data_IF_515717143049
#
_entry.id   IF_515717143049
#
_cell.length_a   1.000
_cell.length_b   1.000
_cell.length_c   1.000
_cell.angle_alpha   90.00
_cell.angle_beta   90.00
_cell.angle_gamma   90.00
#
_symmetry.space_group_name_H-M   'P 1'
#
loop_
_entity.id
_entity.type
_entity.pdbx_description
1 polymer ?
#
# COMPACT_ATOMS: atom_id res chain seq x y z
N UNK A 1 20.51 -6.10 5.57
CA UNK A 1 20.18 -7.13 4.78
C UNK A 1 19.63 -8.40 5.49
N UNK A 2 20.66 -9.17 6.21
CA UNK A 2 21.02 -10.93 6.41
C UNK A 2 20.40 -10.67 7.46
N UNK A 3 20.21 -10.19 8.45
CA UNK A 3 19.36 -9.97 9.86
C UNK A 3 17.92 -9.69 9.66
N UNK A 4 17.65 -8.83 8.75
CA UNK A 4 16.26 -9.12 8.20
C UNK A 4 15.73 -9.86 7.40
N UNK A 5 16.45 -10.44 6.36
CA UNK A 5 16.52 -11.87 6.16
C UNK A 5 16.43 -13.27 6.88
N UNK A 6 16.88 -13.06 8.20
CA UNK A 6 16.55 -14.31 9.45
C UNK A 6 15.06 -13.77 9.81
N UNK A 7 14.90 -12.82 10.74
CA UNK A 7 13.52 -11.93 11.14
C UNK A 7 12.39 -12.45 9.97
N UNK A 8 12.89 -12.63 8.55
CA UNK A 8 11.38 -12.75 7.81
C UNK A 8 11.14 -14.25 7.69
N UNK A 9 12.07 -15.02 7.87
CA UNK A 9 11.82 -16.82 7.64
C UNK A 9 10.32 -16.94 8.58
N UNK A 10 9.64 -16.87 9.53
CA UNK A 10 8.40 -17.18 10.48
C UNK A 10 7.36 -16.74 9.89
N UNK A 11 7.62 -15.55 9.08
CA UNK A 11 6.45 -15.33 8.04
C UNK A 11 5.99 -15.36 7.00
N UNK A 12 7.16 -16.29 6.04
CA UNK A 12 6.97 -16.72 4.82
C UNK A 12 6.04 -18.35 4.62
N UNK A 13 6.40 -18.67 5.94
CA UNK A 13 6.19 -20.37 5.96
C UNK A 13 4.33 -20.85 6.41
N UNK A 14 3.47 -19.56 6.23
CA UNK A 14 2.19 -19.85 6.58
C UNK A 14 1.19 -19.25 5.18
N UNK A 15 1.80 -18.97 4.16
CA UNK A 15 0.76 -19.10 2.59
C UNK A 15 0.58 -20.24 1.91
N UNK A 16 -0.38 -21.47 2.54
CA UNK A 16 -0.57 -22.29 1.92
C UNK A 16 -2.24 -22.39 2.22
N UNK A 17 -2.95 -22.53 0.88
CA UNK A 17 -4.29 -23.51 0.57
C UNK A 17 -5.50 -22.32 0.89
N UNK A 18 -6.18 -21.63 0.43
CA UNK A 18 -7.94 -21.98 0.55
C UNK A 18 -8.64 -20.98 -0.73
N UNK A 19 -9.24 -21.95 -1.33
CA UNK A 19 -10.33 -21.42 -2.56
C UNK A 19 -10.48 -19.78 -2.73
N UNK A 20 -10.45 -19.53 -3.92
CA UNK A 20 -10.64 -18.02 -4.13
C UNK A 20 -12.55 -17.78 -4.33
N UNK A 21 -13.35 -18.63 -4.01
CA UNK A 21 -14.77 -18.44 -4.93
C UNK A 21 -15.15 -18.06 -3.40
N UNK A 22 -15.24 -17.73 -2.27
CA UNK A 22 -16.07 -17.15 -1.22
C UNK A 22 -15.81 -15.92 -0.92
N UNK A 23 -14.55 -15.04 -1.86
CA UNK A 23 -14.70 -13.79 -0.89
C UNK A 23 -15.41 -12.70 -1.92
N UNK A 24 -15.95 -13.31 -2.81
CA UNK A 24 -16.72 -12.35 -4.00
C UNK A 24 -18.08 -11.71 -2.99
N UNK A 25 -18.78 -12.14 -2.37
CA UNK A 25 -19.78 -11.82 -1.82
C UNK A 25 -20.01 -10.86 -1.10
N UNK A 26 -18.71 -10.57 0.18
CA UNK A 26 -18.64 -9.50 1.15
C UNK A 26 -18.11 -8.42 1.18
N UNK A 27 -18.38 -7.44 0.54
CA UNK A 27 -17.96 -5.95 0.30
C UNK A 27 -16.99 -5.26 1.24
N UNK A 28 -16.49 -6.18 2.63
CA UNK A 28 -15.61 -5.89 3.23
C UNK A 28 -14.56 -6.59 3.24
N UNK A 29 -14.73 -7.64 2.12
CA UNK A 29 -13.32 -8.71 2.07
C UNK A 29 -12.36 -8.05 2.05
N UNK A 30 -11.24 -8.55 1.97
CA UNK A 30 -9.70 -8.05 1.85
C UNK A 30 -9.65 -8.61 0.22
N UNK A 31 -9.33 -8.10 -0.77
CA UNK A 31 -9.24 -8.23 -2.43
C UNK A 31 -8.24 -7.31 -3.08
N UNK A 32 -7.77 -8.02 -4.25
CA UNK A 32 -6.69 -8.04 -5.15
C UNK A 32 -5.32 -8.51 -5.00
N UNK A 33 -4.60 -9.16 -5.90
CA UNK A 33 -3.97 -10.00 -6.21
C UNK A 33 -3.21 -10.21 -4.91
N UNK A 34 -2.07 -9.43 -4.40
CA UNK A 34 -0.98 -9.44 -3.71
C UNK A 34 -1.94 -9.42 -2.17
N UNK A 35 -3.04 -8.57 -1.83
CA UNK A 35 -3.66 -8.91 -0.65
C UNK A 35 -4.12 -10.46 -0.28
N UNK A 36 -4.83 -11.10 -1.18
CA UNK A 36 -5.08 -12.43 -1.30
C UNK A 36 -4.04 -13.57 -0.67
N UNK A 37 -3.04 -13.59 -1.23
CA UNK A 37 -1.77 -13.83 -0.70
C UNK A 37 -1.51 -13.72 0.84
N UNK A 38 -1.98 -12.70 1.06
CA UNK A 38 -1.83 -12.40 3.19
C UNK A 38 -3.34 -12.68 3.48
N UNK A 39 -4.25 -12.73 2.97
CA UNK A 39 -4.87 -12.60 3.54
C UNK A 39 -6.52 -13.72 3.17
N UNK A 40 -6.25 -14.92 2.56
CA UNK A 40 -6.46 -15.62 1.67
C UNK A 40 -8.01 -15.58 1.73
N UNK A 41 -8.43 -16.05 3.07
CA UNK A 41 -10.17 -16.40 3.15
C UNK A 41 -10.64 -14.55 3.29
N UNK A 42 -10.12 -13.22 2.77
CA UNK A 42 -10.68 -12.27 2.33
C UNK A 42 -10.92 -11.59 4.06
N UNK A 43 -10.20 -12.17 5.17
CA UNK A 43 -10.29 -11.28 6.62
C UNK A 43 -8.70 -11.29 7.51
N UNK A 44 -9.09 -10.51 8.26
CA UNK A 44 -7.61 -10.35 8.67
C UNK A 44 -7.70 -11.93 10.36
N UNK A 45 -7.39 -13.39 9.59
CA UNK A 45 -7.27 -14.26 10.62
C UNK A 45 -6.16 -14.07 12.11
N UNK A 46 -6.66 -14.58 13.24
CA UNK A 46 -6.09 -14.13 14.04
C UNK A 46 -4.69 -15.15 13.92
N UNK A 47 -3.31 -14.31 14.00
CA UNK A 47 -2.02 -15.67 13.63
C UNK A 47 -1.90 -15.70 15.55
N UNK A 48 -1.21 -17.01 15.66
CA UNK A 48 -0.51 -17.97 16.45
C UNK A 48 -0.25 -16.55 17.96
N UNK A 49 0.53 -15.87 17.01
CA UNK A 49 1.15 -14.50 18.27
C UNK A 49 0.52 -13.73 18.86
N UNK A 50 -0.74 -14.15 18.75
CA UNK A 50 -2.02 -13.88 19.31
C UNK A 50 -2.76 -14.80 20.15
N UNK A 51 -2.76 -14.79 21.33
CA UNK A 51 -3.29 -16.28 22.00
C UNK A 51 -4.65 -16.43 22.46
N UNK A 52 -4.43 -15.12 22.93
CA UNK A 52 -5.97 -15.01 23.25
C UNK A 52 -6.96 -14.63 22.42
N UNK A 53 -8.27 -15.80 21.90
CA UNK A 53 -9.26 -15.65 21.24
C UNK A 53 -10.36 -14.59 21.36
N UNK A 54 -10.32 -14.70 22.49
CA UNK A 54 -11.72 -13.57 22.70
C UNK A 54 -11.20 -11.95 22.99
N UNK A 55 -9.81 -11.65 23.37
CA UNK A 55 -9.39 -10.06 23.19
C UNK A 55 -8.99 -10.21 21.62
N UNK A 56 -8.70 -11.11 20.76
CA UNK A 56 -8.55 -10.64 19.10
C UNK A 56 -9.92 -10.57 18.62
N UNK A 57 -10.70 -11.28 18.67
CA UNK A 57 -12.11 -10.95 18.81
C UNK A 57 -13.07 -9.91 18.75
N UNK A 58 -12.72 -9.29 19.90
CA UNK A 58 -13.51 -7.78 20.65
C UNK A 58 -12.23 -6.77 20.31
N UNK A 59 -11.12 -6.81 20.04
CA UNK A 59 -10.10 -5.93 19.22
C UNK A 59 -10.57 -5.74 18.09
N UNK A 60 -10.60 -6.76 17.17
CA UNK A 60 -10.10 -6.43 15.65
C UNK A 60 -11.62 -6.87 14.95
N UNK A 61 -12.62 -7.20 15.66
CA UNK A 61 -14.32 -7.08 15.05
C UNK A 61 -14.76 -5.88 14.93
N UNK A 62 -15.36 -5.96 16.71
CA UNK A 62 -15.99 -4.24 16.57
C UNK A 62 -16.06 -4.47 18.52
N UNK A 63 -15.77 -3.50 18.64
CA UNK A 63 -16.32 -3.02 20.30
C UNK A 63 -16.75 -1.21 20.56
N UNK A 64 -16.68 -0.88 21.70
CA UNK A 64 -16.82 0.36 22.05
C UNK A 64 -16.43 1.70 21.22
N UNK A 65 -15.32 1.49 21.10
CA UNK A 65 -13.67 2.03 20.71
C UNK A 65 -14.19 2.32 19.02
N UNK A 66 -14.16 1.46 18.67
CA UNK A 66 -14.14 0.99 17.26
C UNK A 66 -15.13 0.10 16.86
N UNK A 67 -15.95 1.33 16.13
CA UNK A 67 -17.68 0.28 15.97
C UNK A 67 -17.78 -0.41 14.83
N UNK A 68 -16.62 -0.71 13.86
CA UNK A 68 -16.39 -1.40 13.13
C UNK A 68 -15.65 -2.96 12.99
N UNK A 69 -15.52 -3.28 11.49
CA UNK A 69 -14.08 -4.53 11.53
C UNK A 69 -13.16 -4.21 11.18
N UNK A 70 -11.52 -4.30 11.29
CA UNK A 70 -10.16 -4.03 10.82
C UNK A 70 -10.38 -3.80 9.53
N UNK A 71 -11.10 -5.00 8.77
CA UNK A 71 -11.48 -4.94 7.02
C UNK A 71 -11.86 -3.82 6.79
N UNK A 72 -13.01 -2.74 7.42
CA UNK A 72 -13.47 -1.62 7.19
C UNK A 72 -12.54 -0.30 7.67
N UNK A 73 -11.53 -0.66 8.14
CA UNK A 73 -10.49 0.75 8.30
C UNK A 73 -9.81 0.68 7.01
N UNK A 74 -9.34 2.90 7.18
CA UNK A 74 -8.77 2.92 6.08
C UNK A 74 -7.17 2.34 6.22
N UNK A 75 -7.01 1.76 6.91
CA UNK A 75 -5.01 1.31 7.04
C UNK A 75 -5.09 -0.27 5.84
N UNK A 76 -6.34 -1.13 5.95
CA UNK A 76 -6.84 -1.87 4.95
C UNK A 76 -7.35 -1.94 3.96
N UNK A 77 -7.80 -0.75 3.68
CA UNK A 77 -8.56 -0.11 2.59
C UNK A 77 -7.86 0.25 1.69
N UNK A 78 -6.66 1.32 2.36
CA UNK A 78 -5.09 1.98 1.87
C UNK A 78 -4.19 0.73 1.35
N UNK A 79 -3.89 -0.34 1.98
CA UNK A 79 -3.05 -1.88 1.66
C UNK A 79 -3.88 -2.51 0.26
N UNK A 80 -4.98 -2.29 0.18
CA UNK A 80 -5.92 -2.74 -0.98
C UNK A 80 -5.52 -1.76 -2.02
N UNK A 81 -6.06 -0.83 -2.38
CA UNK A 81 -5.82 0.28 -2.91
C UNK A 81 -4.30 0.27 -3.53
N UNK A 82 -3.48 0.28 -2.39
CA UNK A 82 -2.07 0.10 -2.73
C UNK A 82 -1.31 -0.86 -3.58
N UNK A 83 -2.09 -2.08 -3.43
CA UNK A 83 -1.52 -3.44 -4.10
C UNK A 83 -2.50 -3.16 -5.38
N UNK A 84 -3.62 -2.87 -5.84
CA UNK A 84 -4.01 -2.91 -6.78
C UNK A 84 -3.28 -2.25 -7.57
N UNK A 85 -2.65 -0.81 -7.50
CA UNK A 85 -1.33 -0.37 -7.92
C UNK A 85 -0.24 -0.66 -8.57
N UNK A 86 0.12 -1.37 -7.44
CA UNK A 86 1.47 -2.09 -7.47
C UNK A 86 1.37 -3.02 -8.46
N UNK A 87 -0.08 -3.75 -8.39
CA UNK A 87 -0.35 -4.98 -9.61
C UNK A 87 -0.26 -4.33 -11.28
N UNK A 88 -1.09 -3.33 -11.25
CA UNK A 88 -0.70 -2.52 -12.57
C UNK A 88 0.31 -2.10 -12.80
N UNK A 89 1.13 -1.54 -11.63
CA UNK A 89 2.48 -1.24 -12.23
C UNK A 89 3.62 -2.39 -12.44
N UNK A 90 3.14 -3.32 -12.24
CA UNK A 90 3.89 -4.56 -12.31
C UNK A 90 3.89 -5.12 -13.34
N UNK A 91 2.57 -5.48 -13.92
CA UNK A 91 2.27 -5.70 -15.31
C UNK A 91 2.96 -4.90 -16.15
N UNK A 92 2.73 -3.52 -15.79
CA UNK A 92 3.19 -2.47 -17.08
C UNK A 92 4.71 -2.65 -17.38
N UNK A 93 5.16 -2.93 -16.02
CA UNK A 93 6.85 -3.36 -16.40
C UNK A 93 7.43 -4.17 -17.01
N UNK A 94 6.54 -5.47 -16.82
CA UNK A 94 6.43 -6.97 -17.52
C UNK A 94 6.11 -6.18 -18.94
N UNK A 95 4.97 -5.55 -19.49
CA UNK A 95 4.94 -5.52 -20.56
C UNK A 95 5.88 -4.57 -21.57
N UNK A 96 6.78 -3.51 -20.26
CA UNK A 96 7.76 -3.16 -21.41
C UNK A 96 9.10 -3.80 -21.55
N UNK A 97 8.95 -4.49 -20.56
CA UNK A 97 10.44 -5.82 -21.45
C UNK A 97 10.04 -6.91 -22.41
N UNK A 98 8.78 -6.93 -22.59
CA UNK A 98 8.40 -7.67 -23.41
C UNK A 98 8.32 -6.49 -25.33
N UNK A 99 8.04 -5.44 -24.88
CA UNK A 99 8.14 -4.11 -26.35
C UNK A 99 9.66 -3.66 -26.28
N UNK A 100 10.50 -4.13 -25.40
CA UNK A 100 11.86 -4.02 -25.27
C UNK A 100 12.68 -4.46 -25.93
N UNK A 101 12.21 -6.17 -26.39
CA UNK A 101 12.53 -7.24 -26.27
C UNK A 101 12.22 -7.23 -28.25
N UNK A 102 11.04 -6.66 -28.21
CA UNK A 102 10.34 -6.98 -29.79
C UNK A 102 11.18 -5.60 -30.95
N UNK A 103 10.76 -4.39 -30.24
CA UNK A 103 10.98 -3.17 -31.29
C UNK A 103 11.78 -1.87 -30.16
N UNK A 104 13.03 -2.35 -29.09
CA UNK A 104 13.07 -1.24 -28.49
C UNK A 104 12.56 -0.36 -27.94
N UNK A 105 12.60 0.29 -26.54
CA UNK A 105 11.85 1.30 -25.60
C UNK A 105 12.08 2.60 -26.31
N UNK A 106 10.84 3.14 -25.87
CA UNK A 106 10.88 4.38 -26.63
C UNK A 106 10.16 5.51 -25.31
N UNK A 107 10.79 6.67 -25.42
CA UNK A 107 10.60 7.53 -24.46
C UNK A 107 8.96 7.77 -24.02
N UNK A 108 8.31 7.39 -24.77
CA UNK A 108 7.10 7.73 -24.57
C UNK A 108 6.44 6.42 -23.73
N UNK A 109 7.19 4.90 -23.36
CA UNK A 109 7.00 3.80 -22.76
C UNK A 109 7.35 4.29 -21.53
N UNK A 110 8.57 4.46 -21.32
CA UNK A 110 9.65 4.85 -19.64
C UNK A 110 8.49 6.04 -19.33
N UNK A 111 8.13 7.03 -19.80
CA UNK A 111 7.31 8.11 -19.43
C UNK A 111 6.52 7.92 -18.78
N UNK A 112 5.46 6.89 -19.50
CA UNK A 112 4.36 6.12 -19.36
C UNK A 112 4.24 5.32 -17.57
N UNK A 113 5.60 4.51 -17.79
CA UNK A 113 5.89 3.54 -16.74
C UNK A 113 6.07 4.48 -15.56
N UNK A 114 7.22 5.67 -15.65
CA UNK A 114 7.54 6.08 -14.89
C UNK A 114 6.43 7.34 -13.70
N UNK A 115 5.36 6.89 -14.44
CA UNK A 115 4.36 8.25 -14.20
C UNK A 115 3.35 7.36 -13.11
N UNK A 116 3.03 6.05 -13.63
CA UNK A 116 2.72 5.13 -13.25
C UNK A 116 3.56 4.90 -11.80
N UNK A 117 4.60 3.90 -12.06
CA UNK A 117 5.78 4.04 -10.41
C UNK A 117 5.42 5.36 -9.60
N UNK A 118 5.70 6.40 -9.87
CA UNK A 118 5.62 8.03 -9.29
C UNK A 118 4.35 7.64 -8.79
N UNK A 119 3.47 7.65 -9.41
CA UNK A 119 1.43 7.54 -8.54
C UNK A 119 1.93 6.50 -7.22
N UNK A 120 2.04 5.16 -7.54
CA UNK A 120 2.22 3.90 -6.70
C UNK A 120 3.14 4.38 -5.46
N UNK A 121 4.23 4.24 -5.53
CA UNK A 121 5.52 4.88 -4.86
C UNK A 121 4.70 6.04 -3.64
N UNK A 122 4.31 7.50 -4.52
CA UNK A 122 3.73 8.15 -3.32
C UNK A 122 2.44 7.70 -2.61
N UNK A 123 1.80 6.89 -3.22
CA UNK A 123 0.19 6.87 -2.72
C UNK A 123 0.86 6.05 -1.58
N UNK A 124 1.50 4.79 -1.58
CA UNK A 124 2.26 3.99 -0.72
C UNK A 124 3.02 4.65 0.40
N UNK A 125 3.58 5.06 -0.13
CA UNK A 125 5.12 6.03 1.22
C UNK A 125 3.92 6.92 2.13
N UNK A 126 3.27 7.39 1.48
CA UNK A 126 1.90 8.50 2.42
C UNK A 126 1.39 7.50 3.10
N UNK A 127 0.97 6.36 2.77
CA UNK A 127 0.35 5.15 3.92
C UNK A 127 1.45 4.90 5.28
N UNK A 128 2.59 4.40 4.77
CA UNK A 128 3.75 3.75 5.58
C UNK A 128 3.95 4.84 6.76
N UNK A 129 4.44 6.23 5.99
CA UNK A 129 5.23 7.00 6.47
C UNK A 129 3.85 7.60 7.53
N UNK A 130 2.77 7.67 7.31
CA UNK A 130 1.60 8.08 8.44
C UNK A 130 1.48 7.00 9.20
N UNK A 131 1.37 5.73 8.86
CA UNK A 131 1.29 4.49 10.07
C UNK A 131 3.02 5.02 10.95
N UNK A 132 3.83 4.97 10.79
CA UNK A 132 5.58 5.49 11.27
C UNK A 132 4.81 6.79 12.38
N UNK A 133 4.83 7.11 11.61
CA UNK A 133 4.57 9.03 12.11
C UNK A 133 3.51 9.15 13.50
N UNK A 134 2.45 8.17 12.99
CA UNK A 134 0.98 7.67 14.04
C UNK A 134 1.70 7.07 15.53
N UNK A 135 2.57 5.87 14.72
CA UNK A 135 2.93 4.98 15.93
C UNK A 135 3.32 6.15 16.92
N UNK A 136 4.70 6.62 16.35
CA UNK A 136 5.75 7.43 17.32
C UNK A 136 5.11 8.16 17.73
N UNK A 137 3.55 8.99 17.59
CA UNK A 137 3.34 10.37 18.04
C UNK A 137 2.55 9.63 19.15
N UNK A 138 1.36 8.66 19.17
CA UNK A 138 0.79 7.72 19.93
C UNK A 138 1.76 7.61 21.28
N UNK A 139 2.80 6.37 21.05
CA UNK A 139 3.79 6.39 22.41
C UNK A 139 4.20 7.35 22.83
N UNK A 140 4.24 8.66 21.99
CA UNK A 140 4.57 9.68 22.85
C UNK A 140 4.00 10.76 23.80
N UNK A 141 2.38 10.42 23.31
CA UNK A 141 1.66 11.76 23.62
C UNK A 141 0.04 10.71 24.69
N UNK A 142 0.51 9.31 23.87
CA UNK A 142 -0.77 8.54 24.68
C UNK A 142 -0.55 7.48 25.48
N UNK A 143 0.52 7.30 25.77
CA UNK A 143 1.54 6.55 26.60
C UNK A 143 1.44 4.85 25.68
N UNK A 144 0.60 4.54 24.94
CA UNK A 144 0.40 3.39 24.23
C UNK A 144 1.94 2.61 23.45
N UNK A 145 1.72 1.73 23.52
CA UNK A 145 3.25 0.75 22.92
C UNK A 145 2.46 -0.28 22.14
N UNK A 146 3.30 -0.32 20.58
CA UNK A 146 3.01 -0.72 20.00
C UNK A 146 4.05 -2.51 19.42
N UNK A 147 3.55 -3.90 19.41
CA UNK A 147 4.40 -4.51 19.42
C UNK A 147 4.34 -5.12 18.19
N UNK A 148 5.03 -6.49 18.00
CA UNK A 148 4.46 -7.32 17.34
C UNK A 148 3.94 -8.63 17.63
N UNK A 149 2.89 -8.90 17.68
CA UNK A 149 2.22 -10.38 18.33
C UNK A 149 1.43 -9.48 20.26
N UNK A 150 0.95 -10.44 20.86
CA UNK A 150 -0.08 -9.63 21.88
C UNK A 150 0.34 -8.68 22.41
N UNK A 151 1.75 -8.96 22.89
CA UNK A 151 2.76 -7.99 23.61
C UNK A 151 2.58 -8.53 25.32
N UNK A 152 3.73 -9.36 25.60
CA UNK A 152 3.89 -9.14 27.30
C UNK A 152 5.32 -9.55 27.77
N UNK A 153 6.16 -10.26 26.71
CA UNK A 153 7.57 -10.78 27.02
C UNK A 153 8.49 -10.05 27.35
N UNK A 154 8.48 -9.09 28.37
CA UNK A 154 9.63 -8.09 28.22
C UNK A 154 10.54 -7.80 27.50
N UNK A 155 11.03 -8.65 26.81
CA UNK A 155 11.92 -8.11 25.68
C UNK A 155 11.76 -7.41 24.92
N UNK A 156 12.86 -6.25 25.23
CA UNK A 156 12.78 -4.82 24.58
C UNK A 156 13.15 -4.61 23.16
N UNK A 157 13.30 -5.88 22.52
CA UNK A 157 13.47 -6.62 21.08
C UNK A 157 12.30 -6.38 19.68
N UNK A 158 10.51 -6.88 20.55
CA UNK A 158 9.53 -6.80 19.85
C UNK A 158 8.88 -5.69 19.75
N UNK A 159 9.68 -4.87 19.52
CA UNK A 159 8.62 -3.43 19.06
C UNK A 159 8.27 -3.20 17.95
N UNK A 160 8.05 -3.17 17.34
CA UNK A 160 6.93 -2.65 16.25
C UNK A 160 7.64 -1.73 15.40
N UNK A 161 8.32 -0.54 15.27
CA UNK A 161 8.57 0.45 15.02
C UNK A 161 10.40 -0.21 14.68
N UNK A 162 10.89 -0.99 15.37
CA UNK A 162 12.05 -1.46 15.10
C UNK A 162 12.08 -2.45 14.06
N UNK A 163 10.98 -3.21 13.78
CA UNK A 163 11.03 -4.07 12.36
C UNK A 163 10.28 -2.73 11.34
N UNK A 164 9.74 -2.17 11.83
CA UNK A 164 8.57 -1.63 10.49
C UNK A 164 9.70 -0.58 10.08
N UNK A 165 10.05 0.56 10.67
CA UNK A 165 11.28 1.71 10.80
C UNK A 165 12.12 1.08 9.63
N UNK A 166 13.20 -0.02 9.76
CA UNK A 166 14.24 -0.28 8.60
C UNK A 166 13.43 -0.61 7.43
N UNK A 167 12.48 -1.38 7.36
CA UNK A 167 11.69 -2.13 6.05
C UNK A 167 10.58 -1.40 5.38
N UNK A 168 10.72 0.04 6.02
CA UNK A 168 9.83 1.39 5.21
C UNK A 168 10.97 1.98 4.74
N UNK A 169 11.97 2.38 5.43
CA UNK A 169 13.46 2.68 5.09
C UNK A 169 13.73 2.68 3.88
N UNK A 170 14.20 1.04 3.68
CA UNK A 170 14.50 0.26 2.49
C UNK A 170 13.97 0.37 1.44
N UNK A 171 12.47 -0.20 1.83
CA UNK A 171 11.25 0.24 0.70
C UNK A 171 11.92 1.23 -0.35
N UNK A 172 11.08 2.82 0.77
CA UNK A 172 11.33 3.75 0.41
C UNK A 172 12.84 4.15 -0.67
N UNK A 173 13.92 3.93 -0.03
CA UNK A 173 15.08 3.91 -0.32
C UNK A 173 15.02 3.51 -2.05
N UNK A 174 14.29 2.49 -2.09
CA UNK A 174 14.82 1.56 -3.35
C UNK A 174 13.75 2.03 -4.51
N UNK A 175 12.71 2.93 -4.02
CA UNK A 175 11.43 2.96 -4.42
C UNK A 175 12.21 4.36 -5.40
N UNK A 176 13.05 5.44 -4.65
CA UNK A 176 13.23 6.73 -5.33
C UNK A 176 14.60 6.52 -5.67
N UNK A 177 15.36 5.12 -5.52
CA UNK A 177 16.58 5.04 -6.78
C UNK A 177 16.19 5.06 -7.80
N UNK A 178 14.99 4.29 -8.13
CA UNK A 178 14.05 3.48 -9.41
C UNK A 178 13.64 4.76 -10.01
N UNK A 179 12.98 5.43 -9.07
CA UNK A 179 12.20 6.95 -9.94
C UNK A 179 13.04 7.72 -10.49
N UNK A 180 14.81 8.16 -9.24
CA UNK A 180 15.69 9.26 -10.16
C UNK A 180 16.48 8.59 -10.81
N UNK A 181 16.69 7.23 -11.17
CA UNK A 181 17.56 6.44 -12.30
C UNK A 181 15.83 6.39 -13.72
N UNK A 182 15.16 5.94 -13.58
CA UNK A 182 14.61 6.21 -14.71
C UNK A 182 13.90 7.61 -15.12
N UNK A 183 13.92 8.56 -14.29
CA UNK A 183 13.78 9.85 -14.57
C UNK A 183 14.90 10.33 -15.26
N UNK A 184 16.15 10.17 -15.01
CA UNK A 184 17.45 10.47 -15.74
C UNK A 184 17.22 9.68 -17.02
N UNK A 185 17.29 8.27 -17.37
CA UNK A 185 17.11 7.62 -18.59
C UNK A 185 15.94 8.29 -19.23
N UNK A 186 14.68 8.82 -18.96
CA UNK A 186 13.82 8.95 -19.66
C UNK A 186 13.53 10.46 -20.04
N UNK A 187 14.81 11.25 -19.57
CA UNK A 187 15.33 12.67 -19.79
C UNK A 187 16.27 12.51 -20.79
N UNK A 188 17.21 11.40 -20.40
CA UNK A 188 18.82 11.31 -21.45
C UNK A 188 17.84 10.87 -22.67
N UNK A 189 18.76 11.20 -23.98
CA UNK A 189 18.43 10.55 -25.16
C UNK A 189 19.55 8.88 -25.14
N UNK A 190 19.53 8.13 -24.18
CA UNK A 190 20.26 7.07 -24.07
C UNK A 190 19.33 6.05 -24.18
N UNK A 191 19.97 5.15 -25.45
CA UNK A 191 19.27 3.81 -25.89
C UNK A 191 19.25 2.96 -24.61
N UNK A 192 17.81 2.58 -24.56
CA UNK A 192 17.09 1.99 -23.41
C UNK A 192 17.04 1.00 -23.88
N UNK A 193 17.86 -0.25 -23.24
CA UNK A 193 18.06 -1.62 -23.74
C UNK A 193 17.24 -2.19 -23.02
N UNK A 194 16.49 -3.80 -22.84
CA UNK A 194 16.10 -5.18 -22.51
C UNK A 194 16.96 -4.91 -21.23
N UNK A 195 17.80 -4.78 -20.85
CA UNK A 195 18.64 -5.48 -19.52
C UNK A 195 18.25 -3.96 -18.44
N UNK A 196 17.67 -3.18 -19.57
CA UNK A 196 17.17 -1.84 -18.48
C UNK A 196 15.97 -2.19 -18.04
N UNK A 197 15.26 -2.05 -18.89
CA UNK A 197 13.34 -2.77 -18.57
C UNK A 197 13.40 -4.27 -17.45
N UNK A 198 14.59 -4.89 -17.87
CA UNK A 198 14.62 -6.29 -17.18
C UNK A 198 14.78 -5.95 -15.79
N UNK A 199 16.27 -4.92 -15.24
CA UNK A 199 16.65 -4.01 -13.90
C UNK A 199 15.20 -3.50 -13.26
N UNK A 200 14.59 -2.56 -13.89
CA UNK A 200 13.63 -2.02 -13.55
C UNK A 200 12.28 -2.90 -13.10
N UNK A 201 11.88 -3.88 -14.00
CA UNK A 201 11.30 -4.85 -13.30
C UNK A 201 11.24 -5.74 -12.03
N UNK A 202 13.16 -6.39 -12.09
CA UNK A 202 13.24 -6.68 -10.60
C UNK A 202 13.45 -5.95 -9.80
N UNK A 203 13.70 -4.98 -10.00
CA UNK A 203 13.79 -3.91 -8.60
C UNK A 203 12.37 -3.60 -7.79
N UNK A 204 11.08 -3.13 -8.96
CA UNK A 204 9.67 -3.64 -8.91
C UNK A 204 9.64 -5.20 -8.12
N UNK A 205 10.05 -6.29 -8.15
CA UNK A 205 9.67 -7.70 -7.94
C UNK A 205 10.10 -7.31 -6.18
N UNK A 206 11.51 -7.28 -5.99
CA UNK A 206 11.94 -7.13 -4.84
C UNK A 206 11.47 -6.06 -3.95
N UNK A 207 10.83 -4.38 -4.38
CA UNK A 207 10.29 -4.06 -3.66
C UNK A 207 8.86 -4.56 -3.34
N UNK A 208 8.20 -4.98 -3.80
CA UNK A 208 7.14 -5.63 -4.02
C UNK A 208 6.86 -7.03 -2.63
N UNK A 209 8.15 -7.47 -2.13
CA UNK A 209 8.60 -8.71 -1.59
C UNK A 209 9.07 -7.79 0.19
N UNK A 210 9.56 -6.32 0.13
CA UNK A 210 9.78 -5.76 1.23
C UNK A 210 8.07 -5.65 1.56
N UNK A 211 7.24 -4.89 0.63
CA UNK A 211 5.95 -4.69 0.61
C UNK A 211 4.91 -5.68 1.48
N UNK A 212 5.25 -6.90 1.07
CA UNK A 212 4.61 -8.00 1.85
C UNK A 212 5.00 -8.49 3.31
N UNK A 213 6.27 -7.77 3.70
CA UNK A 213 6.83 -7.69 5.22
C UNK A 213 6.19 -6.58 5.98
N UNK A 214 5.86 -5.66 5.65
CA UNK A 214 5.46 -4.04 5.93
C UNK A 214 3.54 -4.67 5.97
N UNK A 215 2.97 -4.79 5.19
CA UNK A 215 1.47 -5.07 5.16
C UNK A 215 0.81 -5.43 6.32
N UNK A 216 1.70 -6.95 6.75
CA UNK A 216 0.86 -8.14 7.63
C UNK A 216 1.39 -7.13 9.31
N UNK A 217 2.18 -6.47 9.29
CA UNK A 217 2.92 -5.34 10.14
C UNK A 217 1.80 -4.66 10.25
N UNK A 218 1.44 -3.73 9.40
CA UNK A 218 0.45 -2.80 9.47
C UNK A 218 -1.10 -3.17 9.72
N UNK A 219 -1.54 -3.95 8.87
CA UNK A 219 -3.11 -5.11 8.68
C UNK A 219 -3.41 -5.29 10.25
N UNK A 220 -2.31 -6.09 10.91
CA UNK A 220 -2.19 -7.24 11.84
C UNK A 220 -1.81 -6.31 13.16
N UNK A 221 -0.69 -6.02 13.70
CA UNK A 221 0.00 -5.68 14.98
C UNK A 221 -0.54 -4.09 14.87
N UNK A 222 0.41 -3.40 14.40
CA UNK A 222 -0.71 -1.74 13.98
C UNK A 222 -1.77 -1.98 14.33
N UNK A 223 -2.71 -2.49 13.74
CA UNK A 223 -4.22 -2.02 13.43
C UNK A 223 -4.74 -2.95 15.26
N UNK A 224 -4.26 -3.84 15.58
CA UNK A 224 -4.70 -4.33 16.66
C UNK A 224 -4.33 -3.74 17.98
N UNK A 225 -2.85 -2.99 18.23
CA UNK A 225 -2.14 -2.20 19.09
C UNK A 225 -3.06 -1.18 19.05
N UNK A 226 -3.66 -0.46 18.15
CA UNK A 226 -3.80 0.67 17.74
C UNK A 226 -5.53 -0.07 18.39
N UNK A 227 -5.93 -0.52 18.15
CA UNK A 227 -7.52 -0.80 18.63
C UNK A 227 -8.13 -0.83 20.32
N UNK A 228 -6.93 -1.76 20.72
CA UNK A 228 -6.29 -2.44 22.10
C UNK A 228 -6.80 -1.03 22.77
N UNK A 229 -5.77 -0.44 22.09
CA UNK A 229 -4.79 0.59 22.99
C UNK A 229 -5.27 2.35 23.34
N UNK A 230 -6.11 2.89 22.34
CA UNK A 230 -6.57 3.68 21.41
C UNK A 230 -7.93 3.71 21.06
N UNK A 231 -8.78 5.16 21.75
CA UNK A 231 -10.37 5.01 20.80
C UNK A 231 -9.82 5.57 19.94
N UNK A 232 -11.35 5.35 18.80
CA UNK A 232 -11.64 6.18 17.52
C UNK A 232 -10.91 7.48 17.99
N UNK A 233 -11.73 8.39 18.65
CA UNK A 233 -11.48 9.72 18.88
C UNK A 233 -10.11 10.22 19.47
N UNK A 234 -9.36 9.62 20.00
CA UNK A 234 -7.62 9.38 20.18
C UNK A 234 -6.67 9.80 18.81
N UNK A 235 -7.05 8.63 18.13
CA UNK A 235 -6.26 8.62 16.78
C UNK A 235 -7.16 9.51 16.23
N UNK A 236 -7.84 10.21 16.00
CA UNK A 236 -8.61 11.58 14.70
C UNK A 236 -7.80 12.57 15.42
N UNK A 237 -7.36 12.38 16.32
CA UNK A 237 -6.70 13.45 17.67
C UNK A 237 -5.42 14.11 16.99
N UNK A 238 -4.76 12.77 17.37
CA UNK A 238 -3.29 12.35 16.59
C UNK A 238 -2.89 13.08 15.25
N UNK A 239 -4.01 12.06 14.22
CA UNK A 239 -4.14 12.15 12.93
C UNK A 239 -4.15 13.89 12.34
N UNK A 240 -5.00 14.51 13.06
CA UNK A 240 -5.37 16.05 12.47
C UNK A 240 -4.91 16.81 12.85
N UNK A 241 -3.37 16.23 14.13
CA UNK A 241 -2.21 17.41 14.42
C UNK A 241 -1.20 16.79 13.88
N UNK A 242 -1.04 15.92 13.53
CA UNK A 242 0.00 15.33 12.25
C UNK A 242 -0.14 15.97 10.81
N UNK A 243 -1.35 15.98 10.59
CA UNK A 243 -1.62 17.10 9.29
C UNK A 243 -1.57 18.44 9.80
N UNK A 244 -1.50 19.23 10.79
CA UNK A 244 -1.66 20.38 11.05
C UNK A 244 -0.29 20.61 11.24
N UNK A 245 0.87 19.92 12.09
CA UNK A 245 2.27 19.46 12.08
C UNK A 245 2.79 20.27 10.76
N UNK A 246 2.87 18.87 9.76
CA UNK A 246 2.57 19.28 8.27
C UNK A 246 1.96 20.00 7.16
N UNK A 247 2.18 20.98 7.46
CA UNK A 247 2.11 22.20 6.51
C UNK A 247 3.01 22.13 5.34
N UNK A 248 2.76 20.73 5.53
CA UNK A 248 3.13 20.50 3.52
C UNK A 248 4.99 21.07 3.22
N UNK A 249 5.81 20.71 3.95
CA UNK A 249 6.92 20.88 4.01
C UNK A 249 7.62 19.06 4.46
N UNK A 250 7.39 18.71 2.22
CA UNK A 250 8.03 17.65 2.07
C UNK A 250 7.22 16.43 1.10
N UNK A 251 6.01 16.43 1.44
CA UNK A 251 5.05 15.98 0.76
C UNK A 251 4.89 16.49 -0.39
N UNK A 252 4.86 15.90 -2.22
CA UNK A 252 4.86 16.95 -3.16
C UNK A 252 4.07 18.65 -2.89
N UNK A 253 5.07 19.50 -3.61
CA UNK A 253 4.70 20.78 -3.53
C UNK A 253 4.01 20.82 -4.54
N UNK A 254 2.74 19.97 -5.69
CA UNK A 254 1.69 19.90 -6.16
C UNK A 254 0.77 19.67 -6.12
N UNK A 255 -0.42 20.49 -5.54
CA UNK A 255 -1.61 20.19 -5.21
C UNK A 255 -2.37 19.40 -6.11
N UNK A 256 -1.90 19.31 -7.54
CA UNK A 256 -2.60 18.30 -8.60
C UNK A 256 -1.96 16.99 -7.85
N UNK A 257 -0.62 16.41 -7.52
CA UNK A 257 -0.23 15.49 -7.15
C UNK A 257 -0.97 14.79 -6.06
N UNK A 258 -1.38 15.31 -4.77
CA UNK A 258 -2.12 15.10 -3.99
C UNK A 258 -3.80 14.94 -4.58
N UNK A 259 -4.01 15.26 -5.03
CA UNK A 259 -5.56 15.07 -5.55
C UNK A 259 -5.62 14.04 -6.52
N UNK A 260 -5.04 13.56 -7.28
CA UNK A 260 -4.56 12.56 -8.06
C UNK A 260 -4.31 11.07 -6.98
N UNK A 261 -3.48 11.21 -5.92
CA UNK A 261 -3.11 10.23 -5.64
C UNK A 261 -4.55 9.93 -4.81
N UNK A 262 -5.32 11.01 -3.72
CA UNK A 262 -6.97 10.45 -3.02
C UNK A 262 -7.80 10.01 -4.08
N UNK A 263 -7.84 10.66 -5.57
CA UNK A 263 -8.57 10.50 -6.48
C UNK A 263 -8.38 8.75 -7.01
N UNK A 264 -6.86 8.64 -6.70
CA UNK A 264 -7.13 7.19 -6.96
C UNK A 264 -6.94 6.06 -6.02
N UNK A 265 -7.05 6.57 -4.91
CA UNK A 265 -7.00 5.38 -3.56
C UNK A 265 -8.46 5.26 -3.19
N UNK A 266 -9.37 6.80 -3.85
CA UNK A 266 -10.81 6.31 -4.29
C UNK A 266 -11.14 5.44 -4.99
N UNK A 267 -10.96 5.91 -6.30
CA UNK A 267 -11.28 4.94 -7.50
C UNK A 267 -10.83 3.46 -8.05
N UNK A 268 -9.92 2.91 -7.17
CA UNK A 268 -9.46 1.79 -6.83
C UNK A 268 -10.32 0.90 -6.18
N UNK A 269 -11.37 1.35 -5.12
CA UNK A 269 -12.18 0.39 -5.02
C UNK A 269 -13.09 0.72 -5.90
N UNK A 270 -13.99 -1.17 -5.92
CA UNK A 270 -15.38 -1.12 -6.77
C UNK A 270 -16.09 -0.28 -6.09
N UNK A 271 -17.04 0.63 -6.66
CA UNK A 271 -18.00 1.62 -7.03
C UNK A 271 -18.84 0.28 -5.99
N UNK A 272 -19.40 -0.37 -5.81
CA UNK A 272 -20.29 -1.38 -5.05
C UNK A 272 -19.51 -0.96 -3.63
N UNK A 273 -18.73 -1.14 -3.27
CA UNK A 273 -17.65 -1.25 -1.76
C UNK A 273 -17.47 0.11 -1.28
N UNK A 274 -17.71 1.14 -2.03
CA UNK A 274 -16.96 2.13 -1.96
C UNK A 274 -17.60 2.89 -0.52
N UNK A 275 -18.73 2.83 -0.13
CA UNK A 275 -19.86 3.30 0.50
C UNK A 275 -19.47 2.51 1.94
N UNK A 276 -19.17 1.34 1.79
CA UNK A 276 -18.35 0.59 3.41
C UNK A 276 -17.33 0.89 3.41
N UNK A 277 -16.20 0.81 2.40
CA UNK A 277 -14.89 1.59 2.73
C UNK A 277 -14.36 2.57 3.35
N UNK A 278 -15.22 3.46 2.92
CA UNK A 278 -14.92 5.51 2.61
C UNK A 278 -15.79 5.34 3.99
N UNK A 279 -16.34 4.90 5.34
CA UNK A 279 -17.62 5.36 6.02
C UNK A 279 -16.95 5.69 7.37
N UNK A 280 -15.69 5.20 7.60
CA UNK A 280 -14.92 5.38 8.72
C UNK A 280 -13.78 5.91 7.95
N UNK A 281 -13.20 6.77 7.35
CA UNK A 281 -12.18 7.66 6.96
C UNK A 281 -11.83 8.68 7.30
N UNK A 282 -10.71 9.04 8.17
CA UNK A 282 -10.30 10.48 8.74
C UNK A 282 -11.26 11.51 7.91
N UNK A 283 -11.92 12.61 7.94
CA UNK A 283 -12.30 13.86 7.20
C UNK A 283 -11.14 14.38 6.58
N UNK A 284 -10.80 14.08 5.45
CA UNK A 284 -9.75 14.52 4.05
C UNK A 284 -9.97 15.92 3.68
N UNK A 285 -9.23 16.82 4.11
CA UNK A 285 -9.62 18.25 3.61
C UNK A 285 -9.05 18.35 2.20
N UNK A 286 -10.35 18.03 0.80
CA UNK A 286 -10.53 18.40 -0.31
C UNK A 286 -10.48 19.70 -0.52
N UNK A 287 -10.29 20.33 -1.67
CA UNK A 287 -9.69 21.67 -2.11
C UNK A 287 -11.24 21.83 -2.82
N UNK A 288 -12.08 20.78 -2.71
CA UNK A 288 -13.50 20.57 -3.94
C UNK A 288 -14.80 20.16 -2.85
N UNK A 289 -15.69 19.85 -2.64
CA UNK A 289 -16.58 19.28 -2.51
C UNK A 289 -16.65 17.87 -2.40
N UNK A 290 -17.04 17.23 -1.54
CA UNK A 290 -16.87 15.55 -1.30
C UNK A 290 -17.88 14.64 -2.88
N UNK A 291 -18.66 15.46 -2.92
CA UNK A 291 -19.60 14.83 -4.40
C UNK A 291 -18.84 15.38 -5.53
N UNK A 292 -18.67 16.74 -5.85
CA UNK A 292 -17.47 16.57 -6.95
C UNK A 292 -16.45 15.78 -7.02
N UNK A 293 -15.89 15.76 -5.84
CA UNK A 293 -14.40 15.02 -5.80
C UNK A 293 -14.78 13.52 -6.36
N UNK A 294 -15.98 13.03 -5.49
CA UNK A 294 -16.03 11.48 -5.70
C UNK A 294 -16.59 11.13 -7.30
N UNK A 295 -16.94 12.67 -7.96
CA UNK A 295 -17.97 12.20 -9.86
C UNK A 295 -16.32 12.51 -10.43
N UNK A 296 -15.36 12.84 -10.17
CA UNK A 296 -14.45 13.03 -10.58
C UNK A 296 -13.26 12.06 -10.66
N UNK A 297 -13.15 11.25 -9.44
CA UNK A 297 -12.40 10.47 -8.92
C UNK A 297 -11.95 9.57 -9.84
N UNK A 298 -12.58 8.86 -10.69
CA UNK A 298 -12.58 7.58 -11.81
C UNK A 298 -11.74 8.23 -13.27
N UNK A 299 -12.51 9.64 -13.61
CA UNK A 299 -11.85 10.31 -14.43
C UNK A 299 -10.09 10.62 -14.30
N UNK A 300 -10.24 11.12 -13.37
CA UNK A 300 -8.83 11.62 -12.28
C UNK A 300 -7.78 10.53 -12.68
N UNK A 301 -8.23 9.56 -12.12
CA UNK A 301 -7.52 8.02 -11.53
C UNK A 301 -6.86 7.49 -13.11
N UNK A 302 -8.17 7.64 -14.20
CA UNK A 302 -7.56 6.60 -15.41
C UNK A 302 -7.18 7.37 -16.35
N UNK A 303 -7.11 8.79 -16.61
CA UNK A 303 -6.44 9.65 -17.15
C UNK A 303 -5.31 9.85 -16.66
N UNK A 304 -4.96 9.71 -15.19
CA UNK A 304 -3.25 10.02 -14.96
C UNK A 304 -2.12 8.45 -14.44
N UNK A 305 -3.15 7.67 -14.35
CA UNK A 305 -2.35 6.61 -13.88
C UNK A 305 -2.86 5.36 -14.86
N UNK A 306 -3.91 4.68 -14.67
CA UNK A 306 -4.39 3.78 -15.37
C UNK A 306 -4.31 3.34 -17.15
N UNK A 307 -4.76 4.60 -17.84
CA UNK A 307 -4.96 4.64 -19.45
C UNK A 307 -3.07 4.77 -19.73
N UNK A 308 -2.39 5.47 -19.08
CA UNK A 308 -0.77 4.94 -19.65
C UNK A 308 -0.47 3.96 -19.65
N UNK A 309 -0.89 3.05 -18.33
CA UNK A 309 -0.25 1.82 -17.89
C UNK A 309 -0.82 0.88 -18.89
N UNK A 310 -2.06 0.61 -18.86
CA UNK A 310 -2.86 -0.17 -20.10
C UNK A 310 -2.28 -0.14 -21.46
N UNK A 311 -1.91 1.36 -21.69
CA UNK A 311 -1.35 0.97 -22.93
C UNK A 311 -0.26 0.14 -23.55
N UNK A 312 1.35 0.25 -22.65
CA UNK A 312 1.51 -0.62 -22.36
C UNK A 312 1.65 -2.33 -22.23
N UNK A 313 0.70 -2.39 -21.87
CA UNK A 313 -0.12 -3.62 -21.50
C UNK A 313 -0.33 -4.25 -22.86
N UNK A 314 -1.68 -3.56 -23.16
CA UNK A 314 -2.19 -3.79 -24.15
C UNK A 314 -1.35 -3.65 -25.80
N UNK A 315 0.02 -2.95 -25.66
CA UNK A 315 0.62 -2.65 -27.03
C UNK A 315 1.43 -4.05 -26.56
N UNK A 316 1.89 -5.08 -25.30
CA UNK A 316 3.03 -5.64 -25.57
C UNK A 316 2.01 -7.03 -26.03
N UNK A 317 0.89 -7.13 -25.43
CA UNK A 317 -0.23 -8.09 -26.02
C UNK A 317 -0.48 -8.34 -27.68
N UNK A 318 -0.61 -7.41 -27.72
CA UNK A 318 -0.61 -6.94 -29.76
C UNK A 318 1.04 -7.39 -30.03
N UNK A 319 1.82 -7.33 -29.55
CA UNK A 319 2.99 -8.21 -30.48
C UNK A 319 2.92 -9.62 -30.25
N UNK A 320 1.87 -10.31 -29.01
CA UNK A 320 1.92 -11.49 -28.76
C UNK A 320 2.47 -11.92 -28.05
N UNK A 321 3.16 -10.79 -26.99
CA UNK A 321 4.00 -11.59 -25.82
C UNK A 321 4.28 -11.65 -24.46
N UNK A 322 2.58 -11.85 -24.34
CA UNK A 322 2.21 -12.05 -22.30
C UNK A 322 1.78 -13.45 -22.74
N UNK A 323 2.09 -14.34 -21.83
CA UNK A 323 1.60 -15.33 -21.15
C UNK A 323 0.34 -14.82 -20.12
N UNK A 324 -0.68 -16.28 -20.40
CA UNK A 324 -2.21 -15.80 -19.40
C UNK A 324 -1.65 -15.62 -17.89
#
# INVERSE_FOLDING_TARGET
MQRVRELLKPIQNRIHSVSENESKKDPRAIKGAWMVKLFPQGHVARPSRYPNAGEWRVVMCANQDWPFAVEDSSVVTCFMCSAIHGQLVLQAAEALVAIAESRGISSKDLSALYQGIRFYVASLSGVVADIVGHIKEAERRCGATFWIGAGENESRNNGLLRILGPVSEALWSMHIKLLLDMRENALGERDLSVEYAMEVFEKLLEAKSLLMVVVPLCVVDYCFHLRKNLTMGQVWRVVKHNMDIEHLKGFPRFRGMRLQILAGLVAAIPKEDRRARLRYTPPVRLPVSRWIFHTACDAIYDRSFVRPLRRLIAEAEALGMTSP
#
